data_IF_843390434261
#
_entry.id   IF_843390434261
#
_cell.length_a   1.000
_cell.length_b   1.000
_cell.length_c   1.000
_cell.angle_alpha   90.00
_cell.angle_beta   90.00
_cell.angle_gamma   90.00
#
_symmetry.space_group_name_H-M   'P 1'
#
loop_
_entity.id
_entity.type
_entity.pdbx_description
1 polymer ?
#
# COMPACT_ATOMS: atom_id res chain seq x y z
N UNK A 1 15.39 -1.68 9.43
CA UNK A 1 14.87 -0.59 10.02
C UNK A 1 15.05 0.94 9.50
N UNK A 2 14.66 1.64 8.98
CA UNK A 2 14.93 3.28 8.56
C UNK A 2 14.91 3.96 9.45
N UNK A 3 16.19 4.66 9.86
CA UNK A 3 16.21 5.33 10.85
C UNK A 3 15.32 6.85 10.09
N UNK A 4 14.82 7.83 11.08
CA UNK A 4 14.55 9.39 10.91
C UNK A 4 15.59 10.38 10.39
N UNK A 5 15.81 11.12 9.52
CA UNK A 5 17.24 11.90 9.68
C UNK A 5 17.44 12.89 11.16
N UNK A 6 16.35 12.73 11.91
CA UNK A 6 16.07 13.75 13.01
C UNK A 6 16.79 12.69 14.48
N UNK A 7 16.85 11.48 14.08
CA UNK A 7 17.31 10.62 15.20
C UNK A 7 18.91 9.98 14.98
N UNK A 8 18.88 10.07 13.93
CA UNK A 8 20.52 9.68 13.58
C UNK A 8 20.52 9.30 11.77
N UNK A 9 21.82 8.92 11.51
CA UNK A 9 22.17 8.68 10.00
C UNK A 9 22.39 6.99 10.00
N UNK A 10 21.61 6.44 10.67
CA UNK A 10 22.06 4.47 10.42
C UNK A 10 21.87 4.24 9.08
N UNK A 11 21.05 4.74 8.60
CA UNK A 11 20.01 4.62 7.04
C UNK A 11 20.89 5.64 5.91
N UNK A 12 21.75 6.01 6.39
CA UNK A 12 22.28 6.98 4.91
C UNK A 12 23.04 6.27 4.20
N UNK A 13 24.07 5.53 4.46
CA UNK A 13 24.74 4.82 3.35
C UNK A 13 23.52 4.36 2.05
N UNK A 14 22.48 3.43 2.39
CA UNK A 14 21.46 3.07 1.83
C UNK A 14 20.87 4.21 1.13
N UNK A 15 20.96 5.34 1.13
CA UNK A 15 20.33 6.55 0.92
C UNK A 15 21.11 6.89 -0.18
N UNK A 16 22.25 7.03 0.29
CA UNK A 16 23.42 8.03 -0.67
C UNK A 16 23.91 6.63 -2.02
N UNK A 17 23.67 5.45 -1.58
CA UNK A 17 23.81 4.63 -2.38
C UNK A 17 22.12 4.45 -3.38
N UNK A 18 21.43 4.25 -3.13
CA UNK A 18 19.99 4.55 -3.97
C UNK A 18 20.03 5.95 -4.60
N UNK A 19 20.28 7.07 -4.32
CA UNK A 19 20.03 8.37 -4.85
C UNK A 19 21.33 8.99 -5.90
N UNK A 20 22.38 8.16 -5.60
CA UNK A 20 23.43 7.99 -6.60
C UNK A 20 23.35 7.39 -8.03
N UNK A 21 22.48 5.86 -7.85
CA UNK A 21 22.24 5.14 -8.71
C UNK A 21 21.32 5.49 -9.52
N UNK A 22 20.00 6.50 -8.57
CA UNK A 22 18.95 6.69 -9.59
C UNK A 22 18.92 8.11 -10.03
N UNK A 23 19.79 8.90 -9.90
CA UNK A 23 20.27 10.12 -10.10
C UNK A 23 19.70 10.75 -11.67
N UNK A 24 20.36 9.65 -12.71
CA UNK A 24 20.23 9.98 -14.46
C UNK A 24 18.34 9.94 -14.54
N UNK A 25 17.76 9.23 -13.28
CA UNK A 25 15.97 9.74 -13.73
C UNK A 25 15.44 10.44 -13.39
N UNK A 26 16.32 10.73 -11.37
CA UNK A 26 15.29 11.41 -10.44
C UNK A 26 16.20 13.38 -10.50
N UNK A 27 17.25 13.74 -11.28
CA UNK A 27 17.88 14.73 -11.95
C UNK A 27 18.34 14.98 -10.65
N UNK A 28 18.89 16.40 -10.35
CA UNK A 28 20.22 17.07 -9.22
C UNK A 28 19.28 17.08 -8.00
N UNK A 29 17.87 17.96 -7.85
CA UNK A 29 16.96 18.30 -7.43
C UNK A 29 16.85 16.65 -6.21
N UNK A 30 15.90 15.59 -6.97
CA UNK A 30 15.54 14.56 -6.45
C UNK A 30 16.85 13.55 -5.92
N UNK A 31 17.84 14.16 -6.21
CA UNK A 31 19.35 12.61 -5.57
C UNK A 31 19.29 13.37 -4.23
N UNK A 32 19.15 14.92 -4.11
CA UNK A 32 20.06 15.06 -3.14
C UNK A 32 18.49 15.13 -1.85
N UNK A 33 17.32 15.30 -2.20
CA UNK A 33 16.21 14.72 -1.77
C UNK A 33 16.22 13.39 -1.19
N UNK A 34 16.54 12.27 -2.25
CA UNK A 34 16.61 10.77 -1.70
C UNK A 34 17.89 10.80 -0.67
N UNK A 35 18.82 10.95 -1.05
CA UNK A 35 20.22 11.04 0.03
C UNK A 35 19.80 12.00 1.38
N UNK A 36 18.71 13.10 1.33
CA UNK A 36 18.23 13.25 2.79
C UNK A 36 17.34 12.69 3.04
N UNK A 37 16.49 11.93 3.39
CA UNK A 37 15.10 10.91 3.15
C UNK A 37 14.52 9.80 2.89
N UNK A 38 15.20 9.40 1.53
CA UNK A 38 15.12 8.07 0.71
C UNK A 38 13.87 8.72 0.15
N UNK A 39 13.40 9.80 -0.24
CA UNK A 39 12.30 10.24 -1.01
C UNK A 39 12.37 11.01 -2.19
N UNK A 40 12.06 11.26 -3.21
CA UNK A 40 12.24 12.39 -4.26
C UNK A 40 10.91 12.75 -5.10
N UNK A 41 11.25 14.09 -5.61
CA UNK A 41 10.27 14.25 -6.83
C UNK A 41 10.94 14.65 -8.14
N UNK A 42 10.21 14.14 -9.09
CA UNK A 42 10.96 14.53 -10.57
C UNK A 42 9.62 14.71 -11.37
N UNK A 43 9.89 15.16 -12.72
CA UNK A 43 9.13 15.69 -14.00
C UNK A 43 9.16 14.99 -14.72
N UNK A 44 8.10 14.42 -15.30
CA UNK A 44 8.05 13.68 -16.32
C UNK A 44 8.37 14.56 -17.91
N UNK A 45 9.71 14.33 -18.51
CA UNK A 45 9.81 14.75 -19.47
C UNK A 45 9.01 15.57 -20.44
N UNK A 46 7.86 14.55 -21.01
CA UNK A 46 7.26 14.72 -22.02
C UNK A 46 6.00 14.67 -21.77
N UNK A 47 5.57 15.60 -20.70
CA UNK A 47 4.59 15.71 -20.29
C UNK A 47 4.51 17.18 -19.01
N UNK A 48 2.88 17.43 -18.47
CA UNK A 48 2.48 18.03 -17.25
C UNK A 48 2.47 16.98 -16.10
N UNK A 49 3.27 16.10 -15.74
CA UNK A 49 2.97 15.18 -14.93
C UNK A 49 4.22 15.03 -13.87
N UNK A 50 3.87 15.15 -12.26
CA UNK A 50 5.46 15.23 -11.44
C UNK A 50 4.98 13.75 -10.71
N UNK A 51 6.19 13.22 -10.93
CA UNK A 51 6.32 11.68 -10.03
C UNK A 51 6.63 12.30 -8.37
N UNK A 52 5.96 11.96 -7.22
CA UNK A 52 6.53 11.97 -5.99
C UNK A 52 6.95 10.61 -5.30
N UNK A 53 7.69 10.40 -4.95
CA UNK A 53 8.37 8.97 -4.42
C UNK A 53 8.03 8.92 -2.94
N UNK A 54 7.38 8.55 -2.21
CA UNK A 54 7.57 8.57 -0.88
C UNK A 54 8.27 7.45 -0.01
N UNK A 55 9.06 7.49 1.19
CA UNK A 55 9.75 6.59 1.65
C UNK A 55 8.41 6.41 2.54
N UNK A 56 7.47 4.98 2.44
CA UNK A 56 6.53 5.09 3.29
C UNK A 56 6.97 4.05 5.16
N UNK A 57 8.76 3.49 4.59
CA UNK A 57 9.25 3.38 6.02
C UNK A 57 8.89 4.01 7.13
N UNK A 58 8.77 5.34 7.15
CA UNK A 58 9.00 6.59 7.95
C UNK A 58 7.35 6.28 8.68
N UNK A 59 6.77 5.14 8.14
CA UNK A 59 5.37 5.21 8.67
C UNK A 59 4.90 3.91 9.17
N UNK A 60 5.55 2.97 8.67
CA UNK A 60 5.62 1.51 9.48
C UNK A 60 5.88 1.33 10.66
N UNK A 61 4.72 0.33 11.58
CA UNK A 61 5.19 -0.28 12.33
C UNK A 61 5.66 -0.89 12.71
N UNK A 62 6.37 -1.63 11.93
CA UNK A 62 7.76 -2.64 11.76
C UNK A 62 9.06 -1.36 11.60
N UNK A 63 8.99 -0.35 11.48
CA UNK A 63 10.24 0.59 11.86
C UNK A 63 10.51 0.59 13.36
N UNK A 64 11.29 0.14 14.18
CA UNK A 64 11.31 0.24 15.51
C UNK A 64 12.07 1.83 16.45
N UNK A 65 12.70 2.20 14.91
CA UNK A 65 13.28 3.44 15.39
C UNK A 65 11.61 4.70 15.48
N UNK A 66 10.98 4.54 14.98
CA UNK A 66 9.87 5.76 15.35
C UNK A 66 9.25 5.20 16.99
N UNK A 67 9.57 4.20 17.76
CA UNK A 67 8.95 3.96 19.04
C UNK A 67 10.08 4.98 19.70
N UNK A 68 10.45 6.49 19.72
CA UNK A 68 10.81 7.52 20.75
C UNK A 68 9.64 7.63 21.66
N UNK A 69 10.44 8.11 23.07
CA UNK A 69 9.37 8.60 23.63
C UNK A 69 8.56 9.84 23.67
N UNK A 70 8.45 10.06 22.56
CA UNK A 70 7.58 11.49 21.84
C UNK A 70 7.53 10.95 20.69
N UNK A 71 6.48 10.25 20.07
CA UNK A 71 6.73 9.80 18.26
C UNK A 71 6.72 10.91 17.41
N UNK A 72 7.90 10.86 16.45
CA UNK A 72 7.79 12.02 15.55
C UNK A 72 6.16 12.29 14.61
N UNK A 73 5.88 13.48 14.61
CA UNK A 73 4.58 14.16 14.01
C UNK A 73 4.88 13.79 12.58
N UNK A 74 6.25 14.25 11.80
CA UNK A 74 6.44 14.25 10.49
C UNK A 74 7.81 13.85 10.64
N UNK A 75 8.40 12.26 10.44
CA UNK A 75 9.38 11.94 10.14
C UNK A 75 10.65 12.31 9.22
N UNK A 76 11.32 12.74 9.24
CA UNK A 76 12.47 13.59 8.42
C UNK A 76 12.04 14.53 7.64
N UNK A 77 10.43 15.21 8.03
CA UNK A 77 10.09 16.26 7.18
C UNK A 77 9.53 16.04 6.08
N UNK A 78 8.97 15.09 5.84
CA UNK A 78 8.20 14.61 4.49
C UNK A 78 7.16 14.83 4.21
N UNK A 79 6.18 14.99 5.22
CA UNK A 79 4.89 15.20 5.27
C UNK A 79 5.16 17.24 4.80
N UNK A 80 5.71 17.77 5.21
CA UNK A 80 6.06 19.29 4.82
C UNK A 80 6.45 19.29 3.76
N UNK A 81 7.35 18.76 2.89
CA UNK A 81 8.36 18.81 1.75
C UNK A 81 7.00 17.98 0.84
N UNK A 82 6.17 17.27 1.26
CA UNK A 82 5.40 16.72 0.10
C UNK A 82 4.00 17.66 0.18
N UNK A 83 3.75 18.36 0.98
CA UNK A 83 2.90 19.51 0.99
C UNK A 83 3.26 20.78 -0.37
N UNK A 84 4.54 21.02 0.06
CA UNK A 84 5.29 21.82 -0.77
C UNK A 84 5.21 21.52 -2.13
N UNK A 85 5.96 20.22 -2.34
CA UNK A 85 5.92 19.65 -3.86
C UNK A 85 4.20 19.74 -4.17
N UNK A 86 3.08 18.98 -3.86
CA UNK A 86 1.96 19.24 -4.31
C UNK A 86 1.35 20.70 -4.75
N UNK A 87 1.72 21.46 -3.61
CA UNK A 87 1.24 23.26 -3.83
C UNK A 87 2.09 23.40 -5.19
N UNK A 88 3.51 23.50 -4.87
CA UNK A 88 4.20 23.66 -6.29
C UNK A 88 3.57 23.24 -7.66
N UNK A 89 3.04 22.20 -7.55
CA UNK A 89 2.40 21.13 -8.63
C UNK A 89 1.16 21.59 -8.83
N UNK A 90 0.18 22.64 -8.29
CA UNK A 90 -1.43 22.72 -8.14
C UNK A 90 -1.17 24.34 -8.88
N UNK A 91 0.31 25.19 -8.10
CA UNK A 91 0.33 25.99 -9.05
C UNK A 91 0.33 25.77 -10.47
N UNK A 92 1.58 25.05 -10.61
CA UNK A 92 1.93 24.86 -12.22
C UNK A 92 0.77 24.48 -12.80
N UNK A 93 0.07 24.01 -12.57
CA UNK A 93 -1.11 23.30 -13.24
C UNK A 93 -0.99 21.54 -13.57
N UNK A 94 -0.14 21.00 -12.81
CA UNK A 94 0.96 19.73 -13.19
C UNK A 94 0.09 18.65 -12.74
N UNK A 95 -0.46 17.43 -13.11
CA UNK A 95 -0.94 16.29 -12.51
C UNK A 95 0.27 15.58 -11.52
N UNK A 96 -0.20 14.78 -10.41
CA UNK A 96 0.77 14.01 -9.71
C UNK A 96 0.59 12.59 -9.42
N UNK A 97 1.74 12.21 -9.59
CA UNK A 97 1.64 10.59 -8.90
C UNK A 97 2.43 10.61 -8.26
N UNK A 98 1.62 10.06 -6.91
CA UNK A 98 2.48 9.25 -5.83
C UNK A 98 2.66 8.05 -5.86
N UNK A 99 3.80 7.71 -5.65
CA UNK A 99 4.43 6.64 -5.17
C UNK A 99 4.58 6.09 -4.32
N UNK A 100 4.57 5.06 -3.61
CA UNK A 100 5.22 4.15 -2.06
C UNK A 100 5.38 3.04 -2.20
N UNK A 101 5.96 1.93 -0.98
CA UNK A 101 6.10 1.26 -0.98
C UNK A 101 4.73 0.54 -0.10
N UNK A 102 4.32 1.30 0.87
CA UNK A 102 3.37 0.19 1.63
C UNK A 102 2.04 1.29 2.04
N UNK A 103 1.33 1.01 1.25
CA UNK A 103 0.03 1.73 1.02
C UNK A 103 -0.80 2.17 2.74
N UNK A 104 -1.18 3.35 2.61
CA UNK A 104 -1.50 3.78 4.26
C UNK A 104 -2.51 3.78 4.72
N UNK A 105 -3.42 2.74 4.05
CA UNK A 105 -4.80 1.94 4.87
C UNK A 105 -4.32 0.71 4.94
N UNK A 106 -3.19 0.22 5.23
CA UNK A 106 -2.42 -0.84 5.47
C UNK A 106 -2.68 -0.71 7.09
N UNK A 107 -2.69 -2.07 8.02
CA UNK A 107 -2.50 -2.20 8.99
C UNK A 107 -0.98 -2.02 10.03
N UNK A 108 -0.46 -1.90 8.58
CA UNK A 108 0.90 -1.59 9.01
C UNK A 108 1.72 -0.04 9.27
N UNK A 109 0.35 0.73 8.56
CA UNK A 109 0.77 1.95 9.20
C UNK A 109 0.45 2.11 10.55
N UNK A 110 1.38 3.49 10.77
CA UNK A 110 0.71 4.33 12.43
C UNK A 110 -0.88 5.08 11.86
N UNK A 111 -1.29 4.82 12.65
CA UNK A 111 -2.80 5.46 12.24
C UNK A 111 -2.70 7.20 12.22
N UNK A 112 -1.82 8.03 12.91
CA UNK A 112 -1.55 9.16 13.17
C UNK A 112 -0.78 9.46 11.77
N UNK A 113 0.39 9.15 11.21
CA UNK A 113 1.19 8.88 10.66
C UNK A 113 -0.01 8.96 8.81
N UNK A 114 -0.62 7.88 9.24
CA UNK A 114 -1.46 7.84 7.91
C UNK A 114 -2.55 8.62 7.50
N UNK A 115 -3.45 9.35 8.85
CA UNK A 115 -4.10 10.36 8.80
C UNK A 115 -3.65 11.59 8.51
N UNK A 116 -2.22 12.50 8.86
CA UNK A 116 -1.48 13.68 8.32
C UNK A 116 -1.50 13.02 6.92
N UNK A 117 -1.11 11.99 6.42
CA UNK A 117 -0.92 12.03 4.69
C UNK A 117 -2.37 12.39 4.38
N UNK A 118 -3.25 11.41 4.47
CA UNK A 118 -4.60 11.64 4.07
C UNK A 118 -5.25 12.94 4.14
N UNK A 119 -5.15 13.93 5.41
CA UNK A 119 -5.55 14.91 5.04
C UNK A 119 -4.66 15.87 3.93
N UNK A 120 -3.62 15.46 3.51
CA UNK A 120 -2.54 16.28 2.33
C UNK A 120 -2.96 15.55 1.22
N UNK A 121 -3.59 14.61 1.05
CA UNK A 121 -4.22 13.80 -0.35
C UNK A 121 -5.83 14.39 -0.35
N UNK A 122 -6.23 14.55 1.09
CA UNK A 122 -7.51 15.38 0.71
C UNK A 122 -7.83 16.47 0.04
N UNK A 123 -6.80 17.49 0.57
CA UNK A 123 -6.50 18.70 0.47
C UNK A 123 -6.16 18.26 -1.37
N UNK A 124 -5.08 17.69 -1.51
CA UNK A 124 -4.66 18.10 -3.38
C UNK A 124 -5.62 16.52 -4.01
N UNK A 125 -6.15 16.28 -3.35
CA UNK A 125 -7.18 15.27 -4.70
C UNK A 125 -7.04 15.77 -6.10
N UNK A 126 -7.44 16.96 -6.36
CA UNK A 126 -7.87 17.36 -7.47
C UNK A 126 -6.95 17.66 -8.42
N UNK A 127 -5.22 17.57 -7.67
CA UNK A 127 -3.92 17.42 -8.58
C UNK A 127 -3.06 16.16 -8.74
N UNK A 128 -3.96 15.40 -7.77
CA UNK A 128 -3.30 13.69 -7.48
C UNK A 128 -4.15 13.45 -8.51
N UNK A 129 -3.20 12.82 -9.85
CA UNK A 129 -4.11 11.76 -10.81
C UNK A 129 -4.08 10.37 -10.15
N UNK A 130 -3.03 9.39 -9.59
CA UNK A 130 -3.17 8.35 -8.99
C UNK A 130 -2.01 7.81 -8.24
N UNK A 131 -2.30 7.13 -7.12
CA UNK A 131 -1.10 7.01 -6.13
C UNK A 131 -1.10 4.98 -6.14
N UNK A 132 0.46 5.10 -6.57
CA UNK A 132 0.33 3.44 -6.41
C UNK A 132 1.50 2.73 -5.61
N UNK A 133 1.57 1.58 -5.00
CA UNK A 133 2.36 1.52 -3.75
C UNK A 133 2.07 -0.25 -4.33
N UNK A 134 3.12 -0.84 -3.28
CA UNK A 134 3.28 -2.70 -3.09
C UNK A 134 3.14 -3.14 -1.56
N UNK A 135 3.77 -3.54 -1.16
CA UNK A 135 3.85 -3.84 -0.29
C UNK A 135 3.22 -5.43 0.70
N UNK A 136 1.96 -5.37 0.34
CA UNK A 136 1.06 -6.48 0.64
C UNK A 136 1.19 -7.79 -0.43
N UNK A 137 1.69 -7.27 -1.15
CA UNK A 137 2.17 -8.73 -2.48
C UNK A 137 0.46 -9.23 -2.67
N UNK A 138 -0.78 -8.35 -2.74
CA UNK A 138 -1.54 -8.82 -3.07
C UNK A 138 -2.08 -7.59 -4.05
N UNK A 139 -2.99 -8.37 -5.16
CA UNK A 139 -3.63 -7.57 -6.39
C UNK A 139 -4.92 -6.79 -5.58
N UNK A 140 -5.34 -5.47 -5.51
CA UNK A 140 -6.01 -4.88 -4.59
C UNK A 140 -5.92 -3.11 -4.89
N UNK A 141 -6.47 -2.35 -4.34
CA UNK A 141 -6.69 -0.69 -4.45
C UNK A 141 -7.43 -0.36 -2.94
N UNK A 142 -6.87 0.68 -2.90
CA UNK A 142 -7.62 1.42 -1.64
C UNK A 142 -8.84 2.76 -1.90
N UNK A 143 -9.27 2.98 -1.45
CA UNK A 143 -9.98 4.08 -1.86
C UNK A 143 -10.05 5.55 -0.56
N UNK A 144 -9.80 6.74 -0.63
CA UNK A 144 -9.80 7.61 -0.28
C UNK A 144 -10.75 8.18 -0.34
N UNK A 145 -11.43 8.87 0.48
CA UNK A 145 -12.79 9.50 0.66
C UNK A 145 -12.50 11.17 1.37
N UNK A 146 -13.28 11.95 0.95
CA UNK A 146 -13.54 13.28 1.77
C UNK A 146 -13.72 13.05 3.17
N UNK A 147 -14.70 12.29 3.69
CA UNK A 147 -15.04 11.79 4.99
C UNK A 147 -15.34 10.69 5.06
N UNK A 148 -14.12 10.46 5.56
CA UNK A 148 -14.25 8.29 6.04
C UNK A 148 -15.54 7.71 6.97
N UNK A 149 -16.09 8.67 7.02
CA UNK A 149 -17.37 8.28 8.04
C UNK A 149 -18.47 7.70 7.06
N UNK A 150 -18.36 8.60 5.61
CA UNK A 150 -19.39 8.87 4.74
C UNK A 150 -18.67 8.29 3.82
N UNK A 151 -19.02 6.86 3.50
CA UNK A 151 -17.97 5.92 2.19
C UNK A 151 -18.62 5.70 1.03
N UNK A 152 -18.78 7.09 0.78
CA UNK A 152 -19.89 7.24 -0.52
C UNK A 152 -19.17 7.25 -2.20
N UNK A 153 -20.20 6.74 -3.15
CA UNK A 153 -19.35 7.22 -4.38
C UNK A 153 -19.47 8.52 -4.50
N UNK A 154 -20.36 9.35 -4.05
CA UNK A 154 -19.87 10.88 -4.07
C UNK A 154 -19.16 11.60 -2.98
N UNK A 155 -18.56 10.96 -2.57
CA UNK A 155 -17.57 11.39 -1.75
C UNK A 155 -15.77 10.69 -1.60
N UNK A 156 -15.80 9.97 -2.89
CA UNK A 156 -14.52 9.10 -3.19
C UNK A 156 -13.57 10.05 -4.17
N UNK A 157 -12.37 10.28 -3.52
CA UNK A 157 -11.63 11.30 -4.57
C UNK A 157 -10.20 10.32 -5.19
N UNK A 158 -9.76 10.10 -4.89
CA UNK A 158 -8.62 9.42 -5.04
C UNK A 158 -8.50 7.63 -5.02
N UNK A 159 -7.98 6.92 -5.71
CA UNK A 159 -7.53 5.54 -6.13
C UNK A 159 -5.90 5.65 -5.63
N UNK A 160 -5.92 4.89 -4.92
CA UNK A 160 -4.13 3.82 -3.91
C UNK A 160 -4.58 2.41 -5.13
N UNK A 161 -3.63 2.23 -6.04
CA UNK A 161 -3.62 0.85 -6.44
C UNK A 161 -1.99 0.45 -5.99
N UNK A 162 -2.53 -1.05 -5.42
CA UNK A 162 -1.59 -1.34 -4.74
C UNK A 162 -1.46 -2.96 -6.10
N UNK A 163 -0.26 -3.09 -6.45
CA UNK A 163 0.59 -4.05 -7.19
C UNK A 163 0.55 -5.56 -6.57
N UNK A 164 0.62 -6.57 -7.06
CA UNK A 164 0.97 -7.87 -6.49
C UNK A 164 2.31 -7.45 -6.97
N UNK A 165 3.13 -8.94 -6.63
CA UNK A 165 4.60 -9.10 -6.15
C UNK A 165 5.19 -9.60 -7.59
N UNK A 166 6.20 -9.61 -8.12
CA UNK A 166 6.84 -10.55 -8.70
C UNK A 166 7.11 -11.82 -8.01
N UNK A 167 7.63 -11.76 -6.44
CA UNK A 167 8.24 -12.74 -5.97
C UNK A 167 6.92 -13.89 -5.45
N UNK A 168 6.65 -15.01 -5.95
CA UNK A 168 5.80 -15.84 -5.99
C UNK A 168 5.04 -16.25 -4.41
N UNK A 169 5.66 -15.43 -3.03
CA UNK A 169 5.19 -15.82 -2.09
C UNK A 169 3.96 -16.05 -1.80
N UNK A 170 2.87 -15.04 -2.44
CA UNK A 170 1.54 -14.32 -1.64
C UNK A 170 0.78 -14.92 -3.23
N UNK A 171 1.05 -15.60 -4.15
CA UNK A 171 0.13 -15.85 -5.16
C UNK A 171 1.52 -15.91 -6.81
N UNK A 172 0.85 -16.10 -7.93
CA UNK A 172 1.39 -16.35 -9.02
C UNK A 172 2.36 -15.11 -9.40
N UNK A 173 3.57 -15.28 -9.27
CA UNK A 173 4.79 -13.95 -10.15
C UNK A 173 4.18 -13.07 -11.04
N UNK A 174 3.58 -11.88 -10.70
CA UNK A 174 2.91 -10.92 -11.40
C UNK A 174 3.67 -9.44 -11.56
N UNK A 175 3.48 -8.64 -12.89
CA UNK A 175 3.51 -7.53 -12.61
C UNK A 175 2.40 -6.76 -13.43
N UNK A 176 2.07 -5.50 -12.91
CA UNK A 176 1.03 -4.45 -13.99
C UNK A 176 1.69 -3.05 -15.16
N UNK A 177 0.79 -3.12 -16.04
CA UNK A 177 0.58 -2.01 -16.73
C UNK A 177 -0.90 -1.33 -16.24
N UNK A 178 0.08 -0.11 -16.33
CA UNK A 178 -1.21 0.53 -16.30
C UNK A 178 -1.03 1.82 -17.73
N UNK A 179 -2.69 1.53 -18.33
CA UNK A 179 -2.77 2.67 -19.54
C UNK A 179 -3.66 3.72 -18.75
N UNK A 180 -2.89 5.04 -19.44
CA UNK A 180 -2.98 6.76 -18.70
C UNK A 180 -3.33 7.35 -19.63
N UNK A 181 -4.46 8.23 -19.98
CA UNK A 181 -4.31 9.13 -20.30
C UNK A 181 -3.60 10.34 -20.77
N UNK A 182 -3.00 10.80 -22.16
CA UNK A 182 -1.58 11.29 -21.88
C UNK A 182 -2.10 12.76 -21.40
N UNK A 183 -3.33 13.55 -21.36
CA UNK A 183 -3.22 14.85 -20.90
C UNK A 183 -3.90 14.95 -19.36
N UNK A 184 -4.65 14.04 -18.75
CA UNK A 184 -4.83 14.25 -17.65
C UNK A 184 -4.05 13.12 -16.62
N UNK A 185 -3.11 12.27 -17.36
CA UNK A 185 -2.62 10.95 -16.64
C UNK A 185 -3.51 10.48 -15.81
N UNK A 186 -5.14 10.63 -16.02
CA UNK A 186 -5.52 9.91 -15.10
C UNK A 186 -5.44 7.78 -15.65
N UNK A 187 -5.96 6.96 -14.94
CA UNK A 187 -5.72 5.61 -15.42
C UNK A 187 -6.91 5.46 -16.03
N UNK A 188 -6.69 4.88 -17.32
CA UNK A 188 -7.96 4.54 -18.36
C UNK A 188 -7.84 2.86 -17.73
N UNK A 189 -6.69 2.12 -18.05
CA UNK A 189 -6.98 0.62 -17.53
C UNK A 189 -5.84 0.55 -16.86
N UNK A 190 -5.57 -1.18 -15.86
CA UNK A 190 -4.75 -1.57 -15.29
C UNK A 190 -4.75 -3.40 -16.03
N UNK A 191 -4.28 -3.24 -16.22
CA UNK A 191 -3.73 -4.95 -16.93
C UNK A 191 -2.65 -5.57 -16.23
N UNK A 192 -2.83 -6.55 -15.61
CA UNK A 192 -2.03 -7.53 -14.75
C UNK A 192 -1.63 -8.84 -15.73
N UNK A 193 -0.38 -9.01 -15.91
CA UNK A 193 0.34 -9.90 -16.20
C UNK A 193 0.92 -11.40 -15.51
N UNK A 194 0.70 -12.55 -15.39
CA UNK A 194 0.61 -13.32 -14.69
C UNK A 194 1.72 -14.53 -15.07
N UNK A 195 3.01 -15.45 -14.52
CA UNK A 195 3.45 -16.33 -14.65
C UNK A 195 2.84 -17.32 -13.55
N UNK A 196 2.51 -18.58 -14.93
CA UNK A 196 2.07 -19.89 -14.26
C UNK A 196 3.21 -20.67 -13.35
N UNK A 197 3.48 -20.47 -12.41
CA UNK A 197 5.06 -20.98 -11.43
C UNK A 197 4.48 -22.87 -11.61
N UNK A 198 3.34 -23.15 -11.56
CA UNK A 198 3.03 -24.39 -11.87
C UNK A 198 3.61 -25.12 -12.79
N UNK A 199 3.43 -24.42 -14.02
CA UNK A 199 4.06 -25.31 -15.35
C UNK A 199 5.49 -25.48 -15.47
N UNK A 200 5.44 -27.01 -15.96
CA UNK A 200 6.70 -27.89 -15.85
C UNK A 200 7.97 -27.02 -16.83
N UNK A 201 7.93 -26.33 -17.30
CA UNK A 201 8.70 -25.43 -17.80
C UNK A 201 8.87 -24.15 -17.00
N UNK A 202 8.66 -23.90 -15.67
CA UNK A 202 8.85 -22.55 -15.15
C UNK A 202 10.38 -22.89 -14.75
N UNK A 203 10.56 -23.79 -14.12
CA UNK A 203 11.91 -23.89 -13.57
C UNK A 203 12.85 -24.45 -14.53
N UNK A 204 13.16 -24.53 -15.89
CA UNK A 204 13.89 -25.26 -17.03
C UNK A 204 14.05 -24.37 -18.04
N UNK A 205 13.04 -23.05 -18.29
CA UNK A 205 12.71 -22.45 -19.50
C UNK A 205 12.19 -20.58 -19.12
N UNK A 206 11.99 -20.78 -17.58
CA UNK A 206 11.90 -19.23 -17.09
C UNK A 206 10.46 -19.46 -17.05
N UNK A 207 10.32 -17.64 -16.58
CA UNK A 207 8.69 -17.43 -16.27
C UNK A 207 8.00 -17.36 -18.07
N UNK A 208 6.79 -17.74 -18.04
CA UNK A 208 6.21 -17.37 -19.12
C UNK A 208 5.15 -15.92 -18.96
N UNK A 209 4.89 -14.83 -19.17
CA UNK A 209 4.08 -14.00 -18.89
C UNK A 209 2.94 -13.88 -19.62
N UNK A 210 1.73 -14.17 -19.40
CA UNK A 210 0.30 -14.10 -19.82
C UNK A 210 -0.30 -12.96 -19.26
N UNK A 211 -1.32 -12.09 -19.79
CA UNK A 211 -2.37 -11.52 -19.45
C UNK A 211 -3.51 -12.34 -18.87
N UNK A 212 -3.11 -11.80 -17.46
CA UNK A 212 -3.94 -12.29 -16.54
C UNK A 212 -5.18 -11.96 -16.64
N UNK A 213 -5.65 -10.69 -16.35
CA UNK A 213 -6.83 -9.87 -16.71
C UNK A 213 -6.84 -8.13 -17.13
N UNK A 214 -7.82 -7.74 -17.63
CA UNK A 214 -7.51 -5.84 -17.66
C UNK A 214 -9.17 -5.67 -16.46
N UNK A 215 -8.46 -4.54 -15.60
CA UNK A 215 -9.46 -4.35 -14.89
C UNK A 215 -10.71 -3.25 -15.33
N UNK A 216 -10.59 -2.34 -16.52
CA UNK A 216 -11.56 -2.82 -17.17
C UNK A 216 -12.95 -3.27 -17.88
N UNK A 217 -12.17 -4.54 -18.53
CA UNK A 217 -12.86 -5.88 -18.86
C UNK A 217 -13.40 -6.47 -18.06
N UNK A 218 -12.87 -6.88 -16.98
CA UNK A 218 -13.10 -7.56 -15.72
C UNK A 218 -14.24 -6.79 -14.83
N UNK A 219 -14.03 -5.44 -14.45
CA UNK A 219 -15.38 -4.84 -13.58
C UNK A 219 -16.09 -3.90 -14.20
N UNK A 220 -15.38 -3.54 -15.43
CA UNK A 220 -16.55 -2.30 -16.63
C UNK A 220 -18.07 -2.66 -16.21
N UNK A 221 -18.07 -3.69 -16.73
CA UNK A 221 -19.67 -4.56 -16.62
C UNK A 221 -20.04 -4.48 -15.20
N UNK A 222 -19.80 -4.47 -14.54
CA UNK A 222 -20.22 -4.96 -13.07
C UNK A 222 -20.41 -3.53 -12.45
N UNK A 223 -20.29 -2.22 -12.93
CA UNK A 223 -20.77 -1.11 -12.68
C UNK A 223 -22.00 -0.66 -13.07
N UNK A 224 -22.89 -0.06 -12.64
CA UNK A 224 -23.89 0.40 -13.07
C UNK A 224 -23.58 2.29 -12.91
N UNK A 225 -24.12 3.25 -14.54
CA UNK A 225 -24.33 2.31 -15.33
C UNK A 225 -22.57 1.83 -15.64
N UNK A 226 -22.65 0.26 -16.68
CA UNK A 226 -21.68 -0.03 -17.22
C UNK A 226 -20.31 1.06 -17.49
N UNK A 227 -19.05 0.43 -17.21
CA UNK A 227 -18.10 1.36 -17.41
C UNK A 227 -17.20 0.88 -18.32
N UNK A 228 -17.43 0.34 -19.47
CA UNK A 228 -16.85 -0.34 -20.68
C UNK A 228 -15.72 0.60 -21.53
N UNK A 229 -15.82 1.72 -21.97
CA UNK A 229 -15.29 2.84 -22.77
C UNK A 229 -14.22 2.60 -22.85
N UNK A 230 -12.95 2.41 -23.60
CA UNK A 230 -11.93 2.25 -23.15
C UNK A 230 -11.08 3.63 -23.09
N UNK A 231 -11.70 4.88 -23.39
CA UNK A 231 -11.31 6.10 -23.13
C UNK A 231 -11.60 6.94 -21.77
N UNK A 232 -12.91 6.15 -21.01
CA UNK A 232 -12.84 6.57 -20.00
C UNK A 232 -12.28 6.02 -18.78
N UNK A 233 -12.12 7.00 -17.35
CA UNK A 233 -10.84 7.17 -16.23
C UNK A 233 -11.26 5.69 -15.27
N UNK A 234 -10.27 5.07 -14.80
CA UNK A 234 -10.80 4.52 -13.47
C UNK A 234 -11.21 5.33 -12.14
N UNK A 235 -11.66 5.95 -11.94
CA UNK A 235 -12.03 6.85 -11.39
C UNK A 235 -12.23 6.35 -9.98
N UNK A 236 -12.24 7.26 -8.42
CA UNK A 236 -12.57 6.46 -7.13
C UNK A 236 -13.64 6.10 -7.12
N UNK A 237 -14.82 6.82 -8.16
CA UNK A 237 -16.26 6.58 -8.01
C UNK A 237 -16.58 5.38 -9.09
N UNK A 238 -15.68 4.32 -10.18
CA UNK A 238 -15.70 3.65 -10.76
C UNK A 238 -15.24 2.71 -9.68
N UNK A 239 -14.06 2.88 -8.91
CA UNK A 239 -13.33 1.55 -7.66
C UNK A 239 -14.49 1.58 -6.65
N UNK A 240 -15.27 2.57 -6.64
CA UNK A 240 -16.67 2.09 -5.16
C UNK A 240 -17.74 1.64 -5.78
N UNK A 241 -18.22 2.00 -7.20
CA UNK A 241 -19.13 1.12 -7.73
C UNK A 241 -18.56 -0.36 -7.87
N UNK A 242 -17.33 -0.90 -7.83
CA UNK A 242 -17.15 -1.76 -8.10
C UNK A 242 -17.24 -2.74 -6.54
N UNK A 243 -16.92 -2.10 -5.28
CA UNK A 243 -17.08 -2.38 -4.46
C UNK A 243 -18.81 -2.77 -4.24
N UNK A 244 -19.49 -1.85 -4.76
CA UNK A 244 -21.55 -1.72 -4.19
C UNK A 244 -21.48 -3.30 -5.39
N UNK A 245 -20.75 -3.51 -6.30
CA UNK A 245 -21.16 -4.76 -7.05
C UNK A 245 -21.25 -6.03 -6.02
N UNK A 246 -19.77 -5.88 -5.27
CA UNK A 246 -19.57 -6.94 -4.43
C UNK A 246 -20.12 -7.10 -3.23
N UNK A 247 -20.99 -6.27 -2.82
CA UNK A 247 -21.77 -6.16 -1.85
C UNK A 247 -23.12 -7.07 -2.05
N UNK A 248 -23.59 -6.70 -3.57
CA UNK A 248 -24.75 -6.95 -4.31
C UNK A 248 -24.61 -8.29 -5.03
N UNK A 249 -22.96 -8.78 -5.54
CA UNK A 249 -23.08 -10.43 -6.38
C UNK A 249 -22.15 -10.92 -5.36
N UNK A 250 -22.03 -11.99 -4.74
CA UNK A 250 -21.32 -12.99 -4.23
C UNK A 250 -19.87 -13.76 -4.89
N UNK A 251 -20.06 -14.07 -6.03
CA UNK A 251 -19.55 -14.70 -7.27
C UNK A 251 -18.23 -13.48 -7.57
N UNK A 252 -18.81 -12.05 -8.23
CA UNK A 252 -17.81 -11.25 -8.80
C UNK A 252 -16.70 -10.45 -7.10
N UNK A 253 -17.19 -10.96 -5.85
CA UNK A 253 -16.34 -10.97 -5.13
C UNK A 253 -15.80 -12.14 -4.98
N UNK A 254 -15.89 -13.12 -4.89
CA UNK A 254 -15.19 -14.40 -5.15
C UNK A 254 -14.14 -14.44 -5.83
N UNK A 255 -14.63 -14.47 -7.00
CA UNK A 255 -13.40 -14.04 -8.30
C UNK A 255 -12.21 -12.86 -7.82
N UNK A 256 -12.90 -11.84 -7.17
CA UNK A 256 -12.19 -10.67 -7.03
C UNK A 256 -11.27 -11.47 -5.86
N UNK A 257 -11.58 -12.31 -5.53
CA UNK A 257 -10.59 -12.83 -3.77
C UNK A 257 -9.69 -13.75 -4.07
N UNK A 258 -10.37 -14.57 -5.46
CA UNK A 258 -9.03 -15.47 -5.97
C UNK A 258 -8.45 -14.25 -7.17
N UNK A 259 -8.34 -13.27 -7.30
CA UNK A 259 -7.60 -12.48 -7.83
C UNK A 259 -6.13 -11.77 -7.12
N UNK A 260 -6.96 -11.82 -5.51
CA UNK A 260 -5.70 -11.34 -5.17
C UNK A 260 -4.48 -11.74 -4.93
N UNK A 261 -4.58 -13.01 -4.85
CA UNK A 261 -3.31 -14.37 -5.06
C UNK A 261 -2.91 -14.89 -6.75
N UNK A 262 -3.69 -14.19 -7.80
CA UNK A 262 -3.39 -14.50 -8.97
C UNK A 262 -4.13 -15.64 -9.64
N UNK A 263 -4.82 -16.12 -8.88
CA UNK A 263 -5.43 -17.49 -9.36
C UNK A 263 -5.02 -18.45 -8.57
N UNK A 264 -3.63 -18.82 -7.40
CA UNK A 264 -3.24 -19.33 -7.07
C UNK A 264 -3.85 -19.66 -6.11
N UNK A 265 -4.78 -19.31 -5.02
CA UNK A 265 -5.70 -19.80 -4.14
C UNK A 265 -6.90 -18.99 -3.71
N UNK A 266 -7.75 -19.77 -3.63
CA UNK A 266 -8.96 -18.80 -3.23
C UNK A 266 -9.25 -19.36 -1.95
N UNK A 267 -9.32 -18.38 -1.01
CA UNK A 267 -9.20 -18.06 0.33
C UNK A 267 -10.33 -18.26 0.85
N UNK A 268 -10.68 -18.76 1.64
CA UNK A 268 -12.24 -18.87 2.85
C UNK A 268 -12.54 -17.69 3.10
N UNK A 269 -13.92 -17.02 2.67
CA UNK A 269 -14.53 -15.81 3.38
C UNK A 269 -15.73 -16.07 3.27
N UNK A 270 -16.43 -15.93 4.26
CA UNK A 270 -18.00 -16.07 5.03
C UNK A 270 -18.03 -14.41 4.78
N UNK A 271 -19.41 -14.35 5.40
CA UNK A 271 -20.22 -12.80 5.32
C UNK A 271 -19.28 -12.00 5.90
N UNK A 272 -19.10 -12.15 7.20
CA UNK A 272 -18.07 -11.17 7.81
C UNK A 272 -17.16 -11.27 7.11
N UNK A 273 -16.24 -11.69 6.78
CA UNK A 273 -15.02 -11.88 5.99
C UNK A 273 -15.10 -10.69 4.89
N UNK A 274 -16.22 -11.12 3.91
CA UNK A 274 -16.67 -10.48 3.17
C UNK A 274 -17.48 -8.52 3.42
N UNK A 275 -17.74 -8.65 4.32
CA UNK A 275 -18.04 -7.20 4.93
C UNK A 275 -16.63 -6.50 5.28
N UNK A 276 -15.45 -7.56 5.62
CA UNK A 276 -14.36 -6.73 6.01
C UNK A 276 -13.42 -6.69 5.03
N UNK A 277 -12.97 -7.38 3.95
CA UNK A 277 -12.25 -7.08 2.79
C UNK A 277 -13.08 -6.08 1.99
N UNK A 278 -14.41 -5.77 1.71
CA UNK A 278 -14.85 -4.47 1.19
C UNK A 278 -14.56 -3.27 2.02
N UNK A 279 -14.91 -2.87 3.28
CA UNK A 279 -14.32 -2.13 3.68
C UNK A 279 -13.13 -2.34 3.76
N UNK A 280 -11.71 -2.42 3.99
CA UNK A 280 -10.68 -2.81 3.56
C UNK A 280 -10.01 -1.69 2.23
N UNK A 281 -10.73 -2.52 0.99
CA UNK A 281 -11.09 -1.50 -0.32
C UNK A 281 -11.43 0.10 -0.04
N UNK A 282 -11.89 0.04 1.04
CA UNK A 282 -12.87 1.60 1.01
C UNK A 282 -11.83 2.56 2.19
N UNK A 283 -10.80 1.45 2.36
CA UNK A 283 -10.19 2.56 3.82
C UNK A 283 -8.27 2.62 3.13
N UNK A 284 -8.39 4.00 2.93
CA UNK A 284 -7.45 4.49 2.58
C UNK A 284 -6.31 4.85 3.72
N UNK A 285 -6.99 5.16 5.05
CA UNK A 285 -6.40 5.35 6.17
C UNK A 285 -6.52 4.12 7.38
N UNK A 286 -5.37 4.41 7.91
CA UNK A 286 -4.91 2.59 8.64
C UNK A 286 -6.13 2.35 9.71
N UNK A 287 -6.57 4.18 10.00
CA UNK A 287 -7.52 3.72 11.17
C UNK A 287 -8.87 3.44 11.14
N UNK A 288 -9.58 3.76 9.99
CA UNK A 288 -10.41 3.10 9.37
C UNK A 288 -10.80 1.82 8.75
N UNK A 289 -9.28 1.35 8.61
CA UNK A 289 -9.22 -0.21 8.03
C UNK A 289 -10.38 -1.36 9.11
N UNK A 290 -10.72 -1.79 8.63
CA UNK A 290 -11.78 -2.85 9.00
C UNK A 290 -10.78 -4.49 9.57
N UNK A 291 -9.38 -4.20 9.08
CA UNK A 291 -8.50 -5.49 9.74
C UNK A 291 -8.56 -5.45 11.13
N UNK A 292 -9.35 -5.35 12.37
CA UNK A 292 -9.26 -5.17 13.97
C UNK A 292 -8.39 -5.94 14.11
N UNK A 293 -7.57 -6.11 15.18
CA UNK A 293 -6.94 -7.22 15.33
C UNK A 293 -7.42 -8.03 16.92
N UNK A 294 -7.97 -9.07 16.67
CA UNK A 294 -8.71 -9.26 18.06
C UNK A 294 -8.14 -10.26 18.73
N UNK A 295 -7.77 -10.54 20.59
CA UNK A 295 -6.80 -10.57 21.14
C UNK A 295 -7.68 -11.72 21.58
N UNK A 296 -7.27 -13.04 21.53
CA UNK A 296 -7.52 -14.45 21.85
C UNK A 296 -7.26 -15.38 20.69
N UNK A 297 -8.09 -16.76 21.22
CA UNK A 297 -7.48 -18.17 19.69
C UNK A 297 -7.83 -17.55 18.90
N UNK A 298 -8.03 -16.60 18.09
CA UNK A 298 -7.72 -16.21 16.28
C UNK A 298 -6.43 -15.66 16.91
N UNK A 299 -4.79 -15.80 17.46
CA UNK A 299 -3.97 -15.93 17.62
C UNK A 299 -3.26 -16.92 16.61
N UNK A 300 -3.28 -17.92 17.43
CA UNK A 300 -2.73 -18.65 16.76
C UNK A 300 -2.97 -19.60 15.31
N UNK A 301 -4.34 -19.22 15.21
CA UNK A 301 -5.29 -19.60 13.50
C UNK A 301 -4.55 -18.93 12.35
N UNK A 302 -4.57 -17.15 13.15
CA UNK A 302 -3.81 -15.86 12.29
C UNK A 302 -2.76 -16.17 12.09
N UNK A 303 -1.67 -16.83 13.06
CA UNK A 303 -0.16 -17.02 12.86
C UNK A 303 -0.10 -17.86 12.02
N UNK A 304 -0.68 -18.82 11.68
CA UNK A 304 -1.27 -20.29 10.40
C UNK A 304 -1.24 -19.59 9.35
N UNK A 305 -2.16 -18.11 9.08
CA UNK A 305 -2.35 -17.44 7.79
C UNK A 305 -1.78 -16.20 8.22
N UNK A 306 -0.64 -15.84 8.59
CA UNK A 306 -0.37 -14.50 8.71
C UNK A 306 1.47 -15.24 8.29
N UNK A 307 1.86 -16.58 8.52
CA UNK A 307 2.80 -17.71 7.91
C UNK A 307 2.47 -17.98 6.39
N UNK A 308 1.13 -17.16 6.16
CA UNK A 308 0.82 -16.87 4.83
C UNK A 308 0.64 -15.93 4.06
N UNK A 309 0.32 -14.73 4.87
CA UNK A 309 0.57 -13.59 4.79
C UNK A 309 1.63 -13.14 5.32
N UNK A 310 2.57 -13.38 4.20
CA UNK A 310 4.62 -13.08 4.58
C UNK A 310 4.41 -11.49 4.18
N UNK A 311 4.46 -10.85 5.15
CA UNK A 311 4.49 -9.42 5.16
C UNK A 311 6.04 -8.99 4.93
N UNK A 312 6.47 -8.48 3.69
CA UNK A 312 8.01 -8.02 3.48
C UNK A 312 8.25 -7.28 4.81
N UNK A 313 9.24 -7.93 5.57
CA UNK A 313 10.02 -7.62 6.67
C UNK A 313 9.97 -8.83 8.30
N UNK A 314 9.40 -9.88 8.01
CA UNK A 314 9.18 -10.91 9.19
C UNK A 314 10.69 -11.11 9.83
N UNK A 315 11.79 -10.83 8.51
CA UNK A 315 13.07 -11.01 8.85
C UNK A 315 13.65 -10.52 9.70
N UNK A 316 13.31 -9.04 9.84
CA UNK A 316 13.59 -8.69 10.84
C UNK A 316 13.00 -8.17 12.07
N UNK A 317 11.32 -8.49 11.79
CA UNK A 317 11.10 -8.43 13.05
C UNK A 317 10.75 -9.89 14.15
N UNK A 318 11.23 -10.71 13.50
CA UNK A 318 11.66 -11.92 14.27
C UNK A 318 13.01 -11.62 14.68
N UNK A 319 13.97 -11.37 14.19
CA UNK A 319 15.11 -10.90 14.07
C UNK A 319 15.78 -9.83 15.39
N UNK A 320 14.81 -9.30 15.35
CA UNK A 320 14.84 -7.87 16.42
C UNK A 320 14.15 -8.36 17.53
N UNK A 321 12.58 -8.76 17.49
CA UNK A 321 12.57 -9.66 18.86
C UNK A 321 12.87 -10.95 19.40
N UNK A 322 13.69 -11.89 18.58
CA UNK A 322 14.40 -12.77 18.87
C UNK A 322 15.76 -12.18 20.08
N UNK A 323 16.32 -10.88 19.12
CA UNK A 323 17.31 -10.05 19.86
C UNK A 323 16.62 -9.54 21.42
N UNK A 324 15.75 -9.05 20.87
CA UNK A 324 14.85 -8.36 22.27
C UNK A 324 14.62 -9.51 23.42
N UNK A 325 13.90 -10.34 23.04
CA UNK A 325 14.17 -11.52 23.88
C UNK A 325 15.03 -12.47 24.56
N UNK A 326 16.27 -12.09 23.83
CA UNK A 326 17.91 -12.77 24.14
C UNK A 326 17.87 -11.87 25.44
N UNK A 327 17.31 -10.89 25.55
CA UNK A 327 17.74 -9.77 26.32
C UNK A 327 17.06 -10.11 28.21
N UNK A 328 17.53 -10.80 28.67
CA UNK A 328 16.83 -11.21 30.21
C UNK A 328 15.87 -10.32 30.84
N UNK A 329 16.29 -8.52 30.80
CA UNK A 329 15.64 -7.32 31.15
C UNK A 329 14.32 -7.54 30.56
N UNK A 330 14.48 -7.59 29.42
CA UNK A 330 12.74 -7.30 28.30
C UNK A 330 11.85 -8.17 28.48
N UNK A 331 12.26 -9.54 28.50
CA UNK A 331 11.40 -10.58 28.81
C UNK A 331 10.84 -10.03 30.17
N UNK A 332 11.68 -9.66 31.15
CA UNK A 332 11.13 -9.41 32.44
C UNK A 332 10.06 -7.90 32.26
N UNK A 333 10.74 -6.80 31.79
CA UNK A 333 9.53 -5.97 31.12
C UNK A 333 8.31 -5.74 30.48
N UNK A 334 8.45 -7.39 29.70
CA UNK A 334 7.16 -7.40 28.86
C UNK A 334 6.01 -8.33 29.79
N UNK A 335 6.67 -9.71 30.63
CA UNK A 335 6.32 -9.93 31.78
C UNK A 335 5.54 -8.75 32.93
N UNK A 336 6.01 -8.26 33.36
CA UNK A 336 5.77 -6.66 34.03
C UNK A 336 4.58 -5.76 33.61
N UNK A 337 4.53 -5.76 32.27
CA UNK A 337 3.56 -4.82 31.44
C UNK A 337 2.33 -5.96 31.50
N UNK A 338 2.54 -7.07 31.28
CA UNK A 338 1.45 -8.26 30.80
C UNK A 338 0.45 -8.57 32.22
N UNK A 339 1.20 -8.55 33.46
CA UNK A 339 1.24 -8.17 34.70
C UNK A 339 0.34 -7.12 35.23
N UNK A 340 0.66 -6.18 34.86
CA UNK A 340 -0.02 -4.99 35.38
C UNK A 340 -1.05 -4.95 34.15
N UNK A 341 -1.28 -5.55 32.82
CA UNK A 341 -2.64 -5.12 31.77
C UNK A 341 -3.76 -6.52 32.71
N UNK A 342 -3.42 -7.34 33.84
CA UNK A 342 -3.91 -8.01 34.08
C UNK A 342 -4.33 -9.38 33.27
N UNK A 343 -3.69 -9.58 31.86
CA UNK A 343 -4.04 -10.88 31.61
C UNK A 343 -3.53 -11.88 32.38
N UNK A 344 -4.38 -12.67 32.98
CA UNK A 344 -3.80 -14.46 33.34
C UNK A 344 -3.47 -14.91 32.18
N UNK A 345 -1.69 -14.97 32.08
CA UNK A 345 -1.49 -16.06 31.68
C UNK A 345 -1.95 -17.88 31.98
N UNK A 346 -3.27 -17.98 31.82
CA UNK A 346 -3.26 -19.77 31.36
C UNK A 346 -2.15 -20.48 30.89
N UNK A 347 -1.35 -21.30 31.48
CA UNK A 347 0.14 -22.36 31.19
C UNK A 347 -0.45 -23.87 30.77
#
# INVERSE_FOLDING_TARGET
AYQPSSIGSSSQWIYDLLAGTWSRWIGHKGTLTAQRMGAYSTRYPHGNLRVVSLNTNLYYRGNFWLFQREMLRDPSGQIEWLVEELDAAEKAGENVYIIGHMPLGDRNAFHDHSNYLNQVVNRYSATIAAMFFGHTHRDHFQITYAHDSERDFSNALVTSYVGPSLTPMSGMPSFRVYDVDPITFAVLDATTYSADMTSSTYQTQGPVWKKYYSAKETYGPLTNPPLTDPGAELTAVFWHNVTDAFENNRTAFDDFMLRLSRGWRQPECDDECRASQICMLRAARSQDSCDVPTLGSSYHRRMNDSAERDECGISIIQATFSALVAKEGALRMLQEMLVMMNVKLFG
#
